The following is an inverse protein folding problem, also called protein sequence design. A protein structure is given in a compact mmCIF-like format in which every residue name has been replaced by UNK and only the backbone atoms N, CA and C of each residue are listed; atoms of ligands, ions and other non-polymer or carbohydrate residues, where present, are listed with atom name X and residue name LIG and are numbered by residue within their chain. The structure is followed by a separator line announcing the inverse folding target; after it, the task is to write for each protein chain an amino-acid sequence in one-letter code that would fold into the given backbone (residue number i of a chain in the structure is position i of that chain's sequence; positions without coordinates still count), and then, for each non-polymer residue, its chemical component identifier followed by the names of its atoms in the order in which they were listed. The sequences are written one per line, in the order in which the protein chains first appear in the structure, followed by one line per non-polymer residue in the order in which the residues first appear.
data_IF_958881200797
#
_entry.id   IF_958881200797
#
_cell.length_a   1.000
_cell.length_b   1.000
_cell.length_c   1.000
_cell.angle_alpha   90.00
_cell.angle_beta   90.00
_cell.angle_gamma   90.00
#
_symmetry.space_group_name_H-M   'P 1'
#
loop_
_entity.id
_entity.type
_entity.pdbx_description
1 polymer ?
#
# COMPACT_ATOMS: atom_id res chain seq x y z
N UNK A 1 -27.45 -16.85 -20.83
CA UNK A 1 -26.35 -15.60 -20.79
C UNK A 1 -26.49 -15.10 -19.71
N UNK A 2 -25.65 -14.71 -18.64
CA UNK A 2 -25.48 -14.27 -17.42
C UNK A 2 -26.25 -12.98 -16.99
N UNK A 3 -26.53 -12.74 -15.74
CA UNK A 3 -27.27 -11.17 -15.71
C UNK A 3 -26.43 -10.49 -15.31
N UNK A 4 -25.17 -10.55 -14.96
CA UNK A 4 -24.18 -9.58 -14.82
C UNK A 4 -22.88 -9.73 -15.90
N UNK A 5 -22.53 -8.05 -16.35
CA UNK A 5 -21.63 -7.87 -17.29
C UNK A 5 -20.22 -9.02 -16.83
N UNK A 6 -19.49 -9.20 -17.96
CA UNK A 6 -18.05 -10.07 -18.08
C UNK A 6 -17.10 -8.86 -17.05
N UNK A 7 -17.14 -7.94 -17.03
CA UNK A 7 -16.34 -7.07 -16.42
C UNK A 7 -16.52 -7.43 -14.74
N UNK A 8 -18.03 -7.43 -14.30
CA UNK A 8 -18.52 -7.48 -13.00
C UNK A 8 -17.97 -8.78 -12.53
N UNK A 9 -17.70 -9.90 -13.42
CA UNK A 9 -18.03 -11.13 -12.61
C UNK A 9 -16.35 -11.80 -13.23
N UNK A 10 -15.62 -10.90 -13.83
CA UNK A 10 -14.06 -11.63 -13.58
C UNK A 10 -13.12 -11.34 -12.74
N UNK A 11 -12.45 -12.41 -12.88
CA UNK A 11 -11.34 -12.78 -11.04
C UNK A 11 -10.39 -11.06 -11.87
N UNK A 12 -10.39 -10.12 -12.30
CA UNK A 12 -9.34 -9.13 -12.43
C UNK A 12 -9.55 -8.62 -11.26
N UNK A 13 -10.71 -8.92 -9.87
CA UNK A 13 -10.35 -8.09 -8.78
C UNK A 13 -9.32 -8.71 -7.82
N UNK A 14 -9.24 -9.77 -7.95
CA UNK A 14 -7.93 -10.53 -7.30
C UNK A 14 -9.03 -10.92 -5.58
N UNK A 15 -9.93 -11.32 -5.45
CA UNK A 15 -10.31 -11.38 -4.67
C UNK A 15 -10.42 -12.94 -3.81
N UNK A 16 -9.85 -13.92 -4.47
CA UNK A 16 -9.25 -15.16 -4.58
C UNK A 16 -7.37 -15.54 -4.30
N UNK A 17 -6.90 -14.10 -4.52
CA UNK A 17 -5.40 -14.38 -3.86
C UNK A 17 -5.13 -13.92 -2.12
N UNK A 18 -4.30 -14.95 -2.41
CA UNK A 18 -4.08 -15.61 -0.57
C UNK A 18 -3.80 -13.93 0.43
N UNK A 19 -3.21 -13.09 -0.27
CA UNK A 19 -3.63 -12.01 0.56
C UNK A 19 -5.19 -11.50 1.01
N UNK A 20 -6.00 -11.58 -0.10
CA UNK A 20 -7.87 -11.36 0.59
C UNK A 20 -8.51 -12.98 1.21
N UNK A 21 -7.51 -13.79 1.25
CA UNK A 21 -8.12 -15.22 1.67
C UNK A 21 -7.55 -15.15 3.07
N UNK A 22 -6.65 -14.57 3.21
CA UNK A 22 -6.00 -14.24 5.19
C UNK A 22 -6.13 -13.04 5.74
N UNK A 23 -7.44 -12.31 5.01
CA UNK A 23 -8.44 -11.47 5.39
C UNK A 23 -9.86 -12.00 6.08
N UNK A 24 -10.18 -13.11 4.87
CA UNK A 24 -11.50 -13.82 5.35
C UNK A 24 -11.05 -14.75 6.87
N UNK A 25 -9.91 -15.53 6.55
CA UNK A 25 -9.45 -16.61 7.57
C UNK A 25 -9.40 -15.67 8.96
N UNK A 26 -9.50 -14.60 8.93
CA UNK A 26 -8.82 -13.77 10.39
C UNK A 26 -10.07 -13.19 10.78
N UNK A 27 -11.10 -12.56 9.76
CA UNK A 27 -12.70 -12.51 10.22
C UNK A 27 -13.45 -13.66 10.34
N UNK A 28 -13.44 -14.56 10.31
CA UNK A 28 -13.76 -15.99 11.05
C UNK A 28 -13.20 -15.88 11.95
N UNK A 29 -12.10 -16.08 12.93
CA UNK A 29 -11.67 -16.45 14.12
C UNK A 29 -10.59 -15.37 14.62
N UNK A 30 -11.09 -14.12 14.53
CA UNK A 30 -10.17 -13.30 14.76
C UNK A 30 -9.79 -13.02 16.29
N UNK A 31 -8.61 -12.69 16.90
CA UNK A 31 -7.61 -12.54 18.11
C UNK A 31 -8.95 -11.76 19.09
N UNK A 32 -8.78 -11.84 20.12
CA UNK A 32 -9.11 -10.65 21.23
C UNK A 32 -8.81 -11.51 22.01
N UNK A 33 -8.27 -10.78 23.23
CA UNK A 33 -7.21 -11.05 24.51
C UNK A 33 -8.32 -11.39 25.29
N UNK A 34 -9.55 -11.37 25.76
CA UNK A 34 -10.40 -12.25 26.40
C UNK A 34 -11.33 -13.09 26.10
N UNK A 35 -12.04 -12.42 24.97
CA UNK A 35 -12.74 -13.19 24.30
C UNK A 35 -12.47 -14.32 23.15
N UNK A 36 -11.26 -14.28 22.88
CA UNK A 36 -10.73 -15.42 21.55
C UNK A 36 -9.21 -15.35 21.54
N UNK A 37 -8.79 -15.39 23.06
CA UNK A 37 -7.17 -15.52 22.52
C UNK A 37 -6.21 -16.37 22.19
N UNK A 38 -7.13 -17.51 21.56
CA UNK A 38 -5.93 -18.40 20.42
C UNK A 38 -6.72 -18.34 18.78
N UNK A 39 -7.61 -16.94 18.35
CA UNK A 39 -7.66 -16.42 17.17
C UNK A 39 -5.65 -15.90 16.56
N UNK A 40 -6.92 -15.60 15.15
CA UNK A 40 -5.45 -15.20 14.37
C UNK A 40 -5.29 -13.95 14.57
N UNK A 41 -4.23 -13.32 14.78
CA UNK A 41 -3.84 -11.80 14.72
C UNK A 41 -3.97 -11.52 13.66
N UNK A 42 -4.15 -10.63 13.37
CA UNK A 42 -4.20 -9.72 12.13
C UNK A 42 -2.44 -9.01 11.94
N UNK A 43 -1.42 -9.45 11.34
CA UNK A 43 -0.77 -8.60 10.57
C UNK A 43 -0.24 -8.78 8.94
N UNK A 44 -1.64 -8.53 8.06
CA UNK A 44 -1.28 -8.51 6.53
C UNK A 44 -2.05 -7.07 6.66
N UNK A 45 -2.43 -7.11 7.49
CA UNK A 45 -3.14 -5.42 7.32
C UNK A 45 -2.54 -4.40 7.37
N UNK A 46 -2.00 -3.41 6.86
CA UNK A 46 -1.02 -2.07 6.62
C UNK A 46 -1.71 -1.25 7.51
N UNK A 47 -2.22 -0.97 8.65
CA UNK A 47 -3.39 0.47 9.14
C UNK A 47 -2.49 1.38 10.34
N UNK A 48 -2.55 2.36 10.15
CA UNK A 48 -2.11 3.20 11.23
C UNK A 48 -2.65 3.14 12.97
N UNK A 49 -2.47 2.40 13.67
CA UNK A 49 -3.75 2.67 15.10
C UNK A 49 -2.54 2.98 16.32
N UNK A 50 -1.49 3.63 15.67
CA UNK A 50 -0.33 3.67 17.01
C UNK A 50 -0.78 5.28 17.71
N UNK A 51 -1.88 6.44 17.12
CA UNK A 51 -1.68 7.73 17.53
C UNK A 51 -3.06 8.16 17.33
N UNK A 52 -3.89 7.37 17.80
CA UNK A 52 -5.59 7.55 18.01
C UNK A 52 -5.69 8.17 19.32
N UNK A 53 -5.26 7.89 20.31
CA UNK A 53 -4.99 8.93 21.29
C UNK A 53 -4.77 10.29 21.13
N UNK A 54 -4.02 10.70 20.20
CA UNK A 54 -3.59 12.36 19.94
C UNK A 54 -4.63 12.95 19.27
N UNK A 55 -5.57 12.11 18.23
CA UNK A 55 -6.69 12.38 17.20
C UNK A 55 -7.73 12.70 18.63
N UNK A 56 -8.13 11.94 19.11
CA UNK A 56 -9.29 11.86 20.07
C UNK A 56 -9.11 12.93 20.91
N UNK A 57 -7.75 13.23 21.25
CA UNK A 57 -7.46 14.42 22.37
C UNK A 57 -8.16 15.68 21.34
N UNK A 58 -7.10 15.92 20.57
CA UNK A 58 -7.80 16.81 19.41
C UNK A 58 -9.30 17.32 19.87
N UNK A 59 -9.98 16.23 19.06
CA UNK A 59 -11.42 16.26 18.82
C UNK A 59 -11.74 16.59 20.19
N UNK A 60 -11.79 16.09 21.09
CA UNK A 60 -11.81 16.45 22.73
C UNK A 60 -11.62 17.80 22.61
N UNK A 61 -10.61 18.47 22.85
CA UNK A 61 -9.99 20.17 22.36
C UNK A 61 -10.82 20.97 21.71
N UNK A 62 -11.77 20.30 20.66
CA UNK A 62 -12.14 21.12 19.25
C UNK A 62 -14.03 20.56 19.08
N UNK A 63 -14.66 20.58 20.50
CA UNK A 63 -15.98 20.11 20.08
C UNK A 63 -17.08 20.48 19.36
N UNK A 64 -16.29 21.84 18.63
CA UNK A 64 -17.45 22.89 18.10
C UNK A 64 -17.02 22.13 16.33
N UNK A 65 -15.84 21.91 15.91
CA UNK A 65 -16.00 21.33 14.77
C UNK A 65 -16.05 20.27 14.37
N UNK A 66 -16.55 19.16 15.52
CA UNK A 66 -17.69 17.64 15.32
C UNK A 66 -18.59 18.44 15.71
N UNK A 67 -19.44 19.09 16.17
CA UNK A 67 -20.60 19.47 16.01
C UNK A 67 -20.98 20.83 14.75
N UNK A 68 -20.45 20.21 13.85
CA UNK A 68 -20.64 21.29 12.92
C UNK A 68 -20.59 22.77 12.67
N UNK A 69 -20.19 23.58 14.24
CA UNK A 69 -20.21 25.22 14.70
C UNK A 69 -18.87 25.36 14.29
N UNK A 70 -19.10 27.07 13.68
CA UNK A 70 -18.35 27.81 13.91
C UNK A 70 -18.95 29.30 14.68
N UNK A 71 -18.14 29.70 15.63
CA UNK A 71 -18.51 30.83 16.53
C UNK A 71 -19.71 30.71 17.38
N UNK A 72 -20.07 29.51 17.70
CA UNK A 72 -20.82 29.26 18.32
C UNK A 72 -22.44 28.74 17.46
N UNK A 73 -22.15 29.01 16.22
CA UNK A 73 -23.21 28.97 15.31
C UNK A 73 -23.34 27.84 14.31
N UNK A 74 -24.33 26.90 14.37
CA UNK A 74 -24.31 25.91 13.30
C UNK A 74 -24.71 26.14 11.91
N UNK A 75 -23.21 25.28 11.41
CA UNK A 75 -22.72 25.34 10.15
C UNK A 75 -23.35 24.58 9.17
N UNK A 76 -24.31 23.07 9.54
CA UNK A 76 -24.56 22.26 9.17
C UNK A 76 -25.35 22.12 8.18
N UNK A 77 -26.21 23.20 7.64
CA UNK A 77 -27.14 23.97 6.67
C UNK A 77 -26.35 23.94 5.49
N UNK A 78 -24.93 24.88 5.56
CA UNK A 78 -24.16 24.86 4.69
C UNK A 78 -23.12 23.57 4.27
N UNK A 79 -22.99 22.49 5.23
CA UNK A 79 -22.15 21.21 4.61
C UNK A 79 -22.99 20.58 4.09
N UNK A 80 -24.48 20.70 4.95
CA UNK A 80 -25.73 19.07 4.02
C UNK A 80 -25.87 19.94 2.63
N UNK A 81 -25.52 20.97 2.00
CA UNK A 81 -25.54 21.19 0.59
C UNK A 81 -24.67 21.28 -0.40
N UNK A 82 -24.94 20.49 -1.65
CA UNK A 82 -24.07 20.31 -2.46
C UNK A 82 -23.08 21.45 -2.54
N UNK A 83 -21.60 20.54 -2.53
CA UNK A 83 -20.17 21.81 -2.41
C UNK A 83 -19.80 21.62 -3.52
N UNK A 84 -19.02 22.53 -4.17
CA UNK A 84 -18.09 22.48 -5.40
C UNK A 84 -17.10 21.05 -5.13
N UNK A 85 -17.27 19.95 -6.34
CA UNK A 85 -16.71 18.67 -6.38
C UNK A 85 -15.36 19.00 -6.42
N UNK A 86 -14.87 20.29 -6.86
CA UNK A 86 -13.24 20.51 -6.92
C UNK A 86 -12.73 20.18 -5.34
N UNK A 87 -13.67 20.50 -3.97
CA UNK A 87 -13.43 20.19 -2.98
C UNK A 87 -13.77 22.15 -2.07
N UNK A 88 -13.45 21.77 -1.09
CA UNK A 88 -13.52 23.11 -0.18
C UNK A 88 -12.39 23.63 0.05
N UNK A 89 -12.07 24.71 -0.55
CA UNK A 89 -11.12 25.70 -1.11
C UNK A 89 -10.33 26.07 0.78
N UNK A 90 -10.50 25.76 2.12
CA UNK A 90 -9.67 25.82 3.03
C UNK A 90 -9.12 24.11 3.20
N UNK A 91 -10.27 23.11 2.67
CA UNK A 91 -9.68 22.13 3.22
C UNK A 91 -8.06 21.90 2.14
N UNK A 92 -8.58 22.13 0.57
CA UNK A 92 -7.50 22.17 -0.33
C UNK A 92 -6.20 22.76 0.27
N UNK A 93 -6.31 24.13 0.91
CA UNK A 93 -5.19 25.11 1.55
C UNK A 93 -4.38 24.00 2.47
N UNK A 94 -5.36 23.46 3.51
CA UNK A 94 -4.76 22.71 4.43
C UNK A 94 -4.29 21.56 4.09
N UNK A 95 -4.84 20.96 3.47
CA UNK A 95 -4.20 19.83 3.00
C UNK A 95 -2.76 19.65 1.94
N UNK A 96 -2.82 20.63 0.84
CA UNK A 96 -1.41 20.61 0.53
C UNK A 96 -0.28 21.73 1.20
N UNK A 97 -0.87 22.59 2.67
CA UNK A 97 0.38 23.09 3.19
C UNK A 97 0.54 21.29 4.00
N UNK A 98 -0.27 20.83 4.60
CA UNK A 98 0.16 19.76 5.51
C UNK A 98 1.11 18.81 4.40
N UNK A 99 0.71 18.56 3.07
CA UNK A 99 1.70 17.48 2.08
C UNK A 99 3.16 18.00 2.24
N UNK A 100 3.45 19.30 1.91
CA UNK A 100 4.57 20.47 1.96
C UNK A 100 5.08 19.91 3.19
N UNK A 101 4.49 20.44 4.62
CA UNK A 101 5.14 20.06 5.80
C UNK A 101 5.64 18.72 6.08
N UNK A 102 5.32 17.57 5.69
CA UNK A 102 5.57 16.39 5.90
C UNK A 102 6.73 15.48 5.17
N UNK A 103 6.83 16.89 4.37
CA UNK A 103 8.39 16.53 3.35
C UNK A 103 9.17 17.38 3.38
N UNK A 104 9.31 18.51 5.01
CA UNK A 104 10.39 19.43 5.53
C UNK A 104 9.98 20.47 4.60
N UNK A 105 8.88 21.20 4.18
CA UNK A 105 8.91 22.28 3.70
C UNK A 105 9.56 22.67 1.76
N UNK A 106 10.30 21.08 1.58
CA UNK A 106 11.39 21.57 0.67
C UNK A 106 10.59 21.61 -0.93
N UNK A 107 8.98 20.76 -1.01
CA UNK A 107 8.45 21.29 -2.30
C UNK A 107 7.04 21.67 -1.63
N UNK A 108 6.64 22.40 -2.77
CA UNK A 108 4.92 23.46 -2.73
C UNK A 108 4.09 23.06 -3.33
N UNK A 109 3.03 22.91 -2.63
CA UNK A 109 1.95 22.36 -4.03
C UNK A 109 0.64 23.24 -4.06
N UNK A 110 -0.03 23.32 -5.11
CA UNK A 110 -0.91 24.24 -5.97
C UNK A 110 -1.96 23.37 -5.00
N UNK A 111 -3.16 24.43 -4.35
CA UNK A 111 -3.91 24.17 -3.76
C UNK A 111 -5.08 23.98 -5.39
N UNK A 112 -4.53 24.50 -6.20
CA UNK A 112 -5.45 24.67 -8.05
C UNK A 112 -5.07 23.33 -8.51
N UNK A 113 -3.88 22.35 -8.55
CA UNK A 113 -3.75 21.64 -9.17
C UNK A 113 -4.09 20.00 -8.38
N UNK A 114 -4.44 20.08 -7.43
CA UNK A 114 -5.18 18.96 -6.41
C UNK A 114 -6.54 18.93 -6.55
N UNK A 115 -6.53 17.28 -6.78
CA UNK A 115 -7.50 16.84 -6.96
C UNK A 115 -8.34 15.64 -6.13
N UNK A 116 -9.48 15.67 -5.13
CA UNK A 116 -9.65 14.79 -4.20
C UNK A 116 -10.38 14.09 -4.43
N UNK A 117 -9.83 12.92 -4.10
CA UNK A 117 -10.80 11.50 -4.05
C UNK A 117 -11.15 10.86 -3.26
N UNK A 118 -11.76 9.79 -3.29
CA UNK A 118 -12.31 8.68 -2.28
C UNK A 118 -11.07 7.77 -2.02
N UNK A 119 -9.52 8.01 -1.28
CA UNK A 119 -8.74 7.47 -1.01
C UNK A 119 -7.98 7.07 -1.85
N UNK A 120 -6.72 6.80 -1.69
CA UNK A 120 -5.55 6.38 -2.97
C UNK A 120 -5.68 5.91 -4.03
N UNK A 121 -6.40 4.43 -3.74
CA UNK A 121 -7.25 3.46 -4.10
C UNK A 121 -8.26 4.38 -5.61
N UNK A 122 -9.09 5.23 -5.25
CA UNK A 122 -9.65 6.19 -6.02
C UNK A 122 -8.70 6.73 -7.17
N UNK A 123 -7.61 7.31 -6.29
CA UNK A 123 -6.16 8.33 -6.91
C UNK A 123 -5.80 7.87 -7.88
N UNK A 124 -5.52 6.36 -7.92
CA UNK A 124 -4.84 5.87 -8.69
C UNK A 124 -5.60 5.12 -9.73
N UNK A 125 -6.64 4.41 -9.48
CA UNK A 125 -7.42 4.50 -10.09
C UNK A 125 -8.13 5.33 -11.42
N UNK A 126 -8.45 6.61 -10.84
CA UNK A 126 -8.63 7.88 -11.53
C UNK A 126 -7.36 8.19 -12.93
N UNK A 127 -6.18 8.42 -11.85
CA UNK A 127 -4.89 8.56 -12.87
C UNK A 127 -5.05 7.32 -14.19
N UNK A 128 -5.24 5.70 -13.89
CA UNK A 128 -5.03 5.12 -14.67
C UNK A 128 -6.28 5.42 -16.09
N UNK A 129 -7.33 5.73 -15.44
CA UNK A 129 -8.55 6.28 -16.77
C UNK A 129 -8.45 7.16 -17.09
N UNK A 130 -7.55 8.50 -16.91
CA UNK A 130 -7.13 9.89 -17.27
C UNK A 130 -5.83 9.42 -18.14
N UNK A 131 -4.94 8.35 -18.16
CA UNK A 131 -3.46 8.11 -18.77
C UNK A 131 -3.50 7.58 -19.68
N UNK A 132 -4.52 6.28 -19.43
CA UNK A 132 -4.25 5.29 -20.74
C UNK A 132 -5.99 4.86 -21.06
N UNK A 133 -5.83 4.41 -21.97
CA UNK A 133 -7.04 3.46 -22.85
C UNK A 133 -6.79 1.56 -22.28
N UNK A 134 -7.97 1.41 -22.41
CA UNK A 134 -8.04 -0.39 -22.55
C UNK A 134 -7.08 -1.38 -22.75
N UNK A 135 -6.18 -1.83 -22.77
CA UNK A 135 -4.77 -2.30 -23.22
C UNK A 135 -3.24 -1.81 -23.05
N UNK A 136 -3.87 -0.48 -23.13
CA UNK A 136 -2.47 -0.08 -22.38
C UNK A 136 -1.81 -0.41 -21.26
N UNK A 137 -0.24 0.05 -20.99
CA UNK A 137 0.17 -0.81 -19.30
C UNK A 137 1.29 0.50 -18.95
N UNK A 138 1.23 0.06 -17.62
CA UNK A 138 2.31 0.58 -16.59
C UNK A 138 3.01 -0.25 -16.58
N UNK A 139 4.09 -0.02 -16.39
CA UNK A 139 5.50 -0.37 -15.70
C UNK A 139 5.93 -0.65 -14.34
N UNK A 140 5.21 -1.38 -13.37
CA UNK A 140 5.43 -1.52 -11.59
C UNK A 140 6.97 -2.33 -11.13
N UNK A 141 7.73 -1.97 -10.40
CA UNK A 141 8.91 -2.44 -10.06
C UNK A 141 7.93 -3.51 -8.64
N UNK A 142 8.48 -4.78 -8.71
CA UNK A 142 8.55 -5.85 -7.94
C UNK A 142 9.29 -6.04 -6.71
N UNK A 143 8.52 -6.62 -5.24
CA UNK A 143 7.34 -6.54 -5.31
C UNK A 143 6.65 -5.56 -5.08
N UNK A 144 5.01 -5.47 -5.08
CA UNK A 144 4.52 -4.01 -5.40
C UNK A 144 3.05 -4.42 -4.38
N UNK A 145 2.38 -3.77 -3.96
CA UNK A 145 1.01 -3.86 -3.29
C UNK A 145 -0.12 -4.38 -3.90
N UNK A 146 -0.50 -6.03 -3.30
CA UNK A 146 -1.15 -6.90 -4.33
C UNK A 146 -3.09 -5.83 -4.41
N UNK A 147 -2.98 -4.81 -4.07
CA UNK A 147 -4.63 -3.82 -4.10
C UNK A 147 -4.23 -3.36 -5.47
N UNK A 148 -2.75 -3.18 -6.23
CA UNK A 148 -3.04 -2.49 -7.18
C UNK A 148 -3.64 -3.53 -8.57
N UNK A 149 -3.69 -4.66 -8.06
CA UNK A 149 -4.50 -5.71 -9.33
C UNK A 149 -6.03 -4.99 -9.90
N UNK A 150 -6.58 -5.11 -8.51
CA UNK A 150 -7.94 -4.41 -8.58
C UNK A 150 -7.90 -3.03 -9.07
N UNK A 151 -7.33 -1.79 -8.28
CA UNK A 151 -7.40 -0.70 -8.15
C UNK A 151 -6.65 0.03 -9.75
N UNK A 152 -5.79 -0.78 -10.23
CA UNK A 152 -5.52 -0.42 -11.71
C UNK A 152 -6.31 -1.03 -13.11
N UNK A 153 -6.58 -2.24 -12.90
CA UNK A 153 -7.04 -3.22 -13.90
C UNK A 153 -8.20 -3.34 -14.01
N UNK A 154 -8.75 -3.05 -12.70
CA UNK A 154 -10.35 -4.45 -12.98
C UNK A 154 -11.04 -3.11 -13.35
N UNK A 155 -11.76 -2.20 -13.57
CA UNK A 155 -12.15 -1.36 -13.79
C UNK A 155 -11.73 -0.40 -14.80
N UNK A 156 -10.54 -0.07 -15.11
CA UNK A 156 -9.80 0.96 -16.55
C UNK A 156 -9.59 -0.45 -18.00
N UNK A 157 -9.17 -1.55 -17.11
CA UNK A 157 -8.44 -2.41 -18.00
C UNK A 157 -7.12 -2.43 -18.73
N UNK A 158 -6.57 -1.53 -17.96
CA UNK A 158 -5.04 -1.26 -17.82
C UNK A 158 -3.79 -2.50 -17.90
N UNK A 159 -2.79 -2.50 -18.45
CA UNK A 159 -2.40 -4.06 -17.94
C UNK A 159 -0.86 -3.59 -17.47
N UNK A 160 -0.59 -4.54 -16.34
CA UNK A 160 0.56 -4.13 -15.29
C UNK A 160 1.67 -5.36 -15.98
N UNK A 161 3.05 -4.36 -16.21
CA UNK A 161 3.77 -5.05 -16.39
C UNK A 161 4.81 -5.07 -15.64
N UNK A 162 5.91 -6.00 -14.85
CA UNK A 162 6.54 -6.01 -13.47
C UNK A 162 7.76 -5.34 -14.01
N UNK A 163 8.66 -4.77 -13.42
CA UNK A 163 9.94 -4.31 -13.46
C UNK A 163 10.48 -5.40 -12.36
N UNK A 164 10.80 -6.75 -12.97
CA UNK A 164 11.75 -7.52 -12.15
C UNK A 164 12.81 -6.97 -11.18
N UNK A 165 12.48 -6.54 -9.58
CA UNK A 165 13.53 -6.60 -8.58
C UNK A 165 13.89 -8.11 -7.94
N UNK A 166 15.11 -7.80 -7.42
CA UNK A 166 15.31 -9.11 -6.79
C UNK A 166 15.97 -8.91 -5.25
N UNK A 167 15.87 -9.78 -4.36
CA UNK A 167 16.85 -9.44 -2.99
C UNK A 167 18.22 -9.19 -2.86
N UNK A 168 18.78 -9.62 -4.13
CA UNK A 168 20.29 -9.49 -3.94
C UNK A 168 20.90 -8.22 -4.10
N UNK A 169 19.83 -7.09 -4.58
CA UNK A 169 20.00 -5.61 -4.12
C UNK A 169 18.99 -4.84 -3.49
N UNK A 170 18.31 -5.87 -2.52
CA UNK A 170 17.42 -5.22 -1.41
C UNK A 170 16.30 -4.64 -2.54
N UNK A 171 16.15 -5.23 -3.16
CA UNK A 171 14.67 -5.02 -4.45
C UNK A 171 14.87 -3.87 -5.07
N UNK A 172 16.32 -3.05 -5.51
CA UNK A 172 16.19 -1.58 -6.04
C UNK A 172 16.15 -1.95 -7.30
N UNK A 173 15.45 -0.48 -7.57
CA UNK A 173 15.18 -0.41 -9.34
C UNK A 173 16.31 -0.32 -9.97
N UNK A 174 16.81 -1.38 -11.15
CA UNK A 174 18.35 -0.87 -12.02
C UNK A 174 17.74 -0.66 -13.38
N UNK A 175 18.62 -0.04 -13.75
CA UNK A 175 18.02 0.46 -15.33
C UNK A 175 17.99 -0.87 -16.45
N UNK A 176 18.79 -1.86 -15.88
CA UNK A 176 18.56 -3.05 -16.67
C UNK A 176 17.43 -3.69 -16.54
N UNK A 177 17.02 -3.65 -15.14
CA UNK A 177 15.37 -4.33 -14.85
C UNK A 177 14.12 -3.62 -15.30
N UNK A 178 14.32 -2.15 -15.47
CA UNK A 178 13.36 -1.15 -16.17
C UNK A 178 13.63 -1.39 -17.59
N UNK A 179 14.36 -1.79 -18.42
CA UNK A 179 14.80 -1.85 -19.85
C UNK A 179 14.09 -2.78 -20.00
N UNK A 180 14.63 -3.99 -19.55
CA UNK A 180 13.97 -5.42 -19.96
C UNK A 180 12.41 -5.91 -19.40
N UNK A 181 11.77 -4.87 -18.81
CA UNK A 181 10.11 -4.73 -18.49
C UNK A 181 9.29 -4.10 -19.64
N UNK A 182 10.37 -2.72 -20.21
CA UNK A 182 9.70 -1.80 -21.78
C UNK A 182 9.54 -2.99 -22.44
N UNK A 183 10.81 -3.69 -22.45
CA UNK A 183 11.01 -4.68 -23.82
C UNK A 183 10.17 -5.70 -24.21
N UNK A 184 10.04 -6.10 -22.90
CA UNK A 184 8.84 -7.30 -22.39
C UNK A 184 7.48 -6.96 -23.24
N UNK A 185 7.14 -5.58 -22.61
CA UNK A 185 5.53 -4.83 -22.91
C UNK A 185 5.67 -4.96 -24.63
N UNK A 186 6.98 -4.23 -25.28
CA UNK A 186 7.00 -3.98 -26.35
C UNK A 186 6.65 -5.25 -27.63
N UNK A 187 7.32 -6.67 -26.87
CA UNK A 187 6.96 -7.98 -27.57
C UNK A 187 5.69 -8.34 -27.31
N UNK A 188 5.35 -7.98 -26.40
CA UNK A 188 3.37 -7.52 -26.06
C UNK A 188 2.83 -7.26 -26.71
N UNK A 189 3.08 -6.62 -27.90
CA UNK A 189 2.90 -5.44 -28.46
C UNK A 189 1.79 -4.26 -27.19
N UNK A 190 1.94 -3.86 -26.44
CA UNK A 190 1.41 -3.06 -25.32
C UNK A 190 2.01 -1.84 -25.54
N UNK A 191 1.17 -0.63 -25.40
CA UNK A 191 1.36 0.59 -25.36
C UNK A 191 1.82 1.15 -24.23
N UNK A 192 3.28 1.09 -23.85
CA UNK A 192 3.35 1.55 -22.10
C UNK A 192 3.22 3.03 -22.00
N UNK A 193 1.91 3.43 -21.22
CA UNK A 193 1.89 5.22 -21.05
C UNK A 193 2.83 5.28 -19.49
N UNK A 194 3.41 4.71 -18.70
CA UNK A 194 4.13 5.18 -17.39
C UNK A 194 4.98 4.31 -16.92
N UNK A 195 5.10 4.69 -15.70
CA UNK A 195 5.45 4.27 -14.62
C UNK A 195 4.86 4.47 -13.57
N UNK A 196 4.39 3.49 -12.41
CA UNK A 196 3.91 4.19 -11.09
C UNK A 196 4.86 3.01 -9.99
N UNK A 197 4.97 3.84 -9.04
CA UNK A 197 5.71 3.49 -8.00
C UNK A 197 5.09 3.98 -6.48
N UNK A 198 5.59 3.40 -5.58
CA UNK A 198 4.99 3.05 -4.37
C UNK A 198 6.88 4.10 -3.73
N UNK A 199 6.59 4.93 -2.86
CA UNK A 199 7.95 5.79 -2.32
C UNK A 199 7.14 6.41 -1.14
N UNK A 200 7.28 6.19 0.66
CA UNK A 200 7.73 4.81 0.89
C UNK A 200 7.43 3.74 0.16
N UNK A 201 8.53 2.38 -0.27
CA UNK A 201 7.29 1.00 -1.19
C UNK A 201 6.55 0.05 0.01
N UNK A 202 5.46 -0.26 -0.44
CA UNK A 202 4.78 -1.09 -0.37
C UNK A 202 5.38 -2.24 -0.98
N UNK A 203 5.84 -3.59 -0.51
CA UNK A 203 5.62 -4.11 0.84
C UNK A 203 6.88 -4.27 1.58
N UNK A 204 7.73 -3.53 0.73
CA UNK A 204 9.67 -3.16 1.59
C UNK A 204 9.68 -2.50 2.41
N UNK A 205 8.89 -1.42 3.03
CA UNK A 205 9.12 -0.41 4.00
C UNK A 205 10.35 0.67 4.10
N UNK A 206 10.57 0.40 2.50
CA UNK A 206 11.91 1.73 2.87
C UNK A 206 11.38 2.83 1.42
N UNK A 207 12.36 3.82 1.63
CA UNK A 207 12.34 4.95 1.27
C UNK A 207 13.40 4.42 -0.12
N UNK A 208 12.44 5.07 -1.64
CA UNK A 208 13.50 5.15 -2.55
C UNK A 208 14.65 5.60 -2.69
N UNK A 209 15.98 5.79 -3.05
CA UNK A 209 17.12 6.45 -3.22
C UNK A 209 17.04 7.41 -4.28
N UNK A 210 17.57 8.85 -3.92
CA UNK A 210 17.54 9.83 -5.25
C UNK A 210 18.16 8.67 -6.94
N UNK A 211 18.79 7.82 -6.88
CA UNK A 211 19.45 7.45 -7.86
C UNK A 211 18.43 6.86 -8.47
N UNK A 212 17.53 6.03 -7.95
CA UNK A 212 16.44 5.68 -8.78
C UNK A 212 15.14 6.18 -8.73
N UNK A 213 15.41 7.45 -8.46
CA UNK A 213 14.33 8.70 -8.49
C UNK A 213 14.72 9.13 -9.79
N UNK A 214 16.26 9.30 -10.15
CA UNK A 214 16.58 10.26 -11.02
C UNK A 214 16.47 8.86 -12.43
N UNK A 215 16.85 8.34 -12.12
CA UNK A 215 16.69 7.24 -13.28
C UNK A 215 15.47 7.32 -14.00
N UNK A 216 13.99 6.90 -12.72
CA UNK A 216 12.90 7.05 -13.39
C UNK A 216 12.66 7.98 -14.37
N UNK A 217 12.75 9.26 -13.41
CA UNK A 217 12.25 10.71 -14.55
C UNK A 217 13.52 10.76 -15.74
N UNK A 218 14.72 10.40 -16.06
CA UNK A 218 15.66 10.13 -17.38
C UNK A 218 14.78 9.11 -18.10
N UNK A 219 14.38 7.73 -17.82
CA UNK A 219 13.54 7.26 -18.18
C UNK A 219 12.27 7.45 -19.24
N UNK A 220 11.56 8.30 -18.16
CA UNK A 220 10.30 8.88 -18.95
C UNK A 220 10.35 10.22 -19.83
N UNK A 221 12.45 10.78 -19.35
CA UNK A 221 12.10 11.91 -20.31
C UNK A 221 12.53 11.60 -21.87
N UNK A 222 13.24 10.53 -21.99
CA UNK A 222 13.37 9.73 -23.33
C UNK A 222 12.32 9.72 -24.08
N UNK A 223 11.40 9.85 -23.38
CA UNK A 223 9.99 8.83 -24.20
C UNK A 223 8.65 10.03 -23.82
N UNK A 224 8.35 10.44 -25.15
CA UNK A 224 7.53 11.87 -25.15
C UNK A 224 6.34 11.63 -24.28
N UNK A 225 5.62 10.21 -24.39
CA UNK A 225 4.40 9.79 -24.19
C UNK A 225 4.22 9.23 -22.80
N UNK A 226 5.00 9.20 -21.89
CA UNK A 226 5.11 8.34 -20.58
C UNK A 226 5.22 9.28 -19.41
N UNK A 227 4.54 8.61 -18.49
CA UNK A 227 4.23 9.36 -17.39
C UNK A 227 4.70 8.41 -16.23
N UNK A 228 5.30 9.11 -15.10
CA UNK A 228 5.83 8.54 -13.74
C UNK A 228 4.34 9.12 -12.65
N UNK A 229 4.20 7.75 -11.92
CA UNK A 229 3.32 8.21 -10.41
C UNK A 229 3.64 7.70 -9.83
N UNK A 230 4.08 8.99 -8.84
CA UNK A 230 4.69 8.21 -7.48
C UNK A 230 3.32 8.53 -6.19
N UNK A 231 3.61 7.22 -6.10
CA UNK A 231 2.43 6.92 -4.80
C UNK A 231 3.29 6.83 -3.45
N UNK A 232 2.52 8.50 -2.55
CA UNK A 232 3.86 8.74 -1.96
C UNK A 232 2.83 8.48 -0.61
N UNK A 233 1.92 7.83 -0.19
CA UNK A 233 0.97 7.36 0.49
C UNK A 233 2.04 7.53 2.16
N UNK A 234 2.78 7.05 2.00
CA UNK A 234 3.53 6.51 3.25
C UNK A 234 4.72 7.90 3.58
N UNK A 235 4.51 9.47 3.45
CA UNK A 235 5.74 10.15 3.22
C UNK A 235 5.92 10.34 4.60
N UNK A 236 4.79 10.51 5.41
CA UNK A 236 5.00 10.96 6.82
C UNK A 236 5.45 9.90 8.10
N UNK A 237 5.40 8.68 7.30
CA UNK A 237 5.23 7.39 8.23
C UNK A 237 7.26 7.27 8.13
N UNK A 238 7.98 7.62 7.45
CA UNK A 238 9.31 7.57 7.62
C UNK A 238 10.29 8.01 9.25
N UNK A 239 10.91 7.21 9.76
CA UNK A 239 10.62 6.77 11.16
C UNK A 239 12.39 6.64 11.55
N UNK A 240 13.34 6.15 10.13
CA UNK A 240 14.84 6.25 10.21
C UNK A 240 15.61 6.78 9.13
N UNK A 241 16.46 6.76 8.50
CA UNK A 241 17.42 7.15 8.00
C UNK A 241 17.52 6.39 6.69
N UNK A 242 17.63 6.70 5.64
CA UNK A 242 17.55 7.89 5.20
C UNK A 242 16.10 8.74 5.05
N UNK A 243 16.16 10.45 4.86
CA UNK A 243 14.59 10.93 5.25
C UNK A 243 14.04 10.21 4.14
N UNK A 244 12.53 11.14 3.94
CA UNK A 244 11.70 11.53 2.58
C UNK A 244 12.36 12.03 1.70
N UNK A 245 12.10 11.64 0.41
CA UNK A 245 12.53 12.41 -0.67
C UNK A 245 11.46 12.29 -1.52
N UNK A 246 10.87 13.25 -1.81
CA UNK A 246 9.40 13.30 -3.19
C UNK A 246 10.03 13.85 -4.54
N UNK A 247 9.65 13.06 -5.33
CA UNK A 247 9.36 13.05 -6.78
C UNK A 247 9.84 14.49 -6.99
N UNK A 248 8.79 15.20 -6.84
CA UNK A 248 8.77 16.46 -7.16
C UNK A 248 10.14 17.40 -6.36
N UNK A 249 10.85 17.14 -5.50
CA UNK A 249 12.14 17.55 -4.69
C UNK A 249 13.11 17.30 -5.92
N UNK A 250 13.13 15.81 -6.71
CA UNK A 250 14.24 15.38 -7.41
C UNK A 250 13.55 16.76 -8.49
N UNK A 251 12.64 16.78 -9.06
CA UNK A 251 12.07 17.60 -10.49
C UNK A 251 13.02 19.09 -10.31
N UNK A 252 12.94 19.50 -8.72
CA UNK A 252 13.31 20.74 -8.32
C UNK A 252 14.45 20.93 -8.25
N UNK A 253 15.19 20.47 -7.79
CA UNK A 253 16.71 19.40 -8.10
C UNK A 253 17.61 19.85 -8.75
N UNK A 254 17.10 19.29 -10.03
CA UNK A 254 17.32 19.37 -11.31
C UNK A 254 17.32 20.53 -11.84
N UNK A 255 16.84 21.71 -11.83
CA UNK A 255 16.01 22.99 -12.27
C UNK A 255 15.96 21.94 -13.60
N UNK A 256 14.44 21.72 -13.83
CA UNK A 256 14.28 21.26 -15.10
C UNK A 256 13.07 22.06 -15.19
N UNK A 257 13.25 22.70 -16.39
CA UNK A 257 12.48 24.34 -16.71
C UNK A 257 10.25 23.69 -16.86
N UNK A 258 9.44 24.19 -15.95
CA UNK A 258 8.45 23.97 -16.09
C UNK A 258 7.85 24.67 -17.72
N UNK A 259 8.67 24.80 -18.74
CA UNK A 259 7.88 25.91 -19.92
C UNK A 259 8.54 25.22 -20.85
N UNK A 260 9.22 23.79 -21.14
CA UNK A 260 10.05 23.42 -22.22
C UNK A 260 8.89 22.52 -23.05
N UNK A 261 8.96 22.40 -24.19
CA UNK A 261 8.26 21.47 -25.10
C UNK A 261 8.37 20.10 -24.38
N UNK A 262 9.31 19.40 -24.18
CA UNK A 262 9.56 18.43 -23.23
C UNK A 262 9.39 17.86 -22.02
N UNK A 263 8.27 19.13 -21.41
CA UNK A 263 8.05 19.40 -19.87
C UNK A 263 7.98 18.06 -19.41
N UNK A 264 8.62 17.66 -18.52
CA UNK A 264 8.51 16.19 -17.36
C UNK A 264 7.42 16.75 -16.06
N UNK A 265 7.36 17.84 -15.86
CA UNK A 265 6.70 18.23 -14.63
C UNK A 265 5.23 17.97 -15.06
N UNK A 266 4.99 17.70 -16.62
CA UNK A 266 3.48 17.62 -17.16
C UNK A 266 3.03 16.13 -16.68
N UNK A 267 4.28 15.28 -16.90
CA UNK A 267 4.07 13.91 -16.80
C UNK A 267 4.17 13.10 -15.21
N UNK A 268 4.64 14.26 -14.61
CA UNK A 268 5.08 13.26 -13.38
C UNK A 268 3.67 13.85 -12.21
N UNK A 269 3.27 12.98 -11.95
CA UNK A 269 1.74 12.70 -10.87
C UNK A 269 2.41 12.46 -9.76
N UNK A 270 1.65 12.77 -8.70
CA UNK A 270 1.47 12.55 -7.05
C UNK A 270 0.38 12.14 -6.61
N UNK A 271 0.29 10.89 -6.63
CA UNK A 271 -0.89 10.46 -5.08
C UNK A 271 -0.69 10.43 -3.58
N UNK A 272 -1.58 10.50 -2.80
CA UNK A 272 -1.18 11.20 -1.24
C UNK A 272 -2.59 10.66 -0.94
N UNK A 273 -2.34 10.20 0.40
CA UNK A 273 -3.84 9.78 1.20
C UNK A 273 -3.50 10.34 2.82
N UNK A 274 -4.42 10.46 3.40
CA UNK A 274 -4.32 10.53 4.96
C UNK A 274 -4.83 9.47 5.63
N UNK A 275 -5.02 8.02 5.21
CA UNK A 275 -4.90 6.84 5.20
C UNK A 275 -3.81 6.07 6.16
N UNK A 276 -2.63 6.44 6.04
CA UNK A 276 -1.62 6.19 6.62
C UNK A 276 -0.92 6.82 7.70
N UNK A 277 -0.27 8.23 6.95
CA UNK A 277 0.26 8.92 7.71
C UNK A 277 -0.54 9.67 9.06
N UNK A 278 -1.63 9.69 9.01
CA UNK A 278 -2.87 10.09 10.33
C UNK A 278 -3.47 8.54 10.58
N UNK A 279 -3.52 7.59 10.25
CA UNK A 279 -4.41 6.48 10.39
C UNK A 279 -5.94 6.91 9.95
N UNK A 280 -6.47 7.26 9.12
CA UNK A 280 -7.83 7.52 9.17
C UNK A 280 -7.82 6.92 7.58
N UNK A 281 -7.83 5.62 7.41
CA UNK A 281 -8.73 4.83 6.58
C UNK A 281 -10.10 5.11 6.15
N UNK A 282 -10.44 5.03 7.01
CA UNK A 282 -11.68 5.12 6.97
C UNK A 282 -12.75 6.94 6.82
N UNK A 283 -11.91 7.69 6.59
CA UNK A 283 -12.31 9.08 6.08
C UNK A 283 -12.58 9.19 4.80
N UNK A 284 -11.53 8.30 3.78
CA UNK A 284 -11.38 7.97 2.61
C UNK A 284 -11.17 9.73 1.74
N UNK A 285 -9.93 9.92 2.25
CA UNK A 285 -9.47 11.09 1.76
C UNK A 285 -8.27 10.90 0.79
N UNK A 286 -8.14 10.75 -0.43
CA UNK A 286 -7.27 10.71 -0.97
C UNK A 286 -6.89 12.19 -2.00
N UNK A 287 -5.42 12.61 -2.86
CA UNK A 287 -5.34 13.44 -3.93
C UNK A 287 -4.64 12.64 -4.77
N UNK A 288 -4.93 13.71 -5.88
CA UNK A 288 -3.70 13.60 -6.93
C UNK A 288 -3.19 14.82 -7.33
N UNK A 289 -2.05 15.15 -6.83
CA UNK A 289 -1.49 16.50 -7.59
C UNK A 289 -0.86 16.09 -9.39
N UNK A 290 -0.88 17.33 -9.74
CA UNK A 290 -0.31 17.14 -11.13
C UNK A 290 -0.12 19.07 -11.36
N UNK A 291 1.09 19.49 -12.25
CA UNK A 291 1.39 20.29 -12.75
C UNK A 291 0.27 20.49 -14.31
N UNK A 292 -0.15 19.50 -14.46
CA UNK A 292 -0.64 18.88 -15.92
C UNK A 292 -2.13 19.42 -15.81
N UNK A 293 -2.12 20.93 -16.27
CA UNK A 293 -3.95 21.17 -16.07
C UNK A 293 -5.19 20.12 -16.58
N UNK A 294 -4.36 19.52 -17.75
CA UNK A 294 -5.71 18.77 -18.63
C UNK A 294 -5.52 17.43 -17.71
N UNK A 295 -4.34 16.88 -16.74
CA UNK A 295 -5.14 15.82 -16.19
C UNK A 295 -5.57 16.51 -15.02
N UNK A 296 -5.57 17.63 -14.49
CA UNK A 296 -6.27 18.28 -13.66
C UNK A 296 -8.00 18.09 -14.06
N UNK A 297 -8.11 18.81 -14.81
CA UNK A 297 -9.15 18.87 -15.45
C UNK A 297 -10.01 17.31 -16.05
N UNK A 298 -9.49 16.64 -16.28
CA UNK A 298 -9.89 15.32 -16.75
C UNK A 298 -10.24 14.44 -15.08
N UNK A 299 -9.61 14.55 -14.31
CA UNK A 299 -9.51 14.25 -13.01
C UNK A 299 -10.23 14.39 -11.96
N UNK A 300 -10.97 16.00 -11.90
CA UNK A 300 -11.67 16.58 -12.03
C UNK A 300 -12.91 16.06 -12.19
N UNK A 301 -13.21 16.16 -13.39
CA UNK A 301 -14.29 15.05 -13.90
C UNK A 301 -15.02 14.09 -12.94
N UNK A 302 -13.82 12.92 -13.11
CA UNK A 302 -13.56 12.03 -12.34
C UNK A 302 -14.21 12.19 -10.59
N UNK A 303 -13.93 12.82 -10.40
CA UNK A 303 -13.95 13.46 -8.81
C UNK A 303 -15.66 12.73 -8.25
N UNK A 304 -16.33 13.55 -9.07
CA UNK A 304 -17.45 13.15 -9.00
C UNK A 304 -18.36 12.04 -8.61
N UNK A 305 -17.39 10.52 -9.06
CA UNK A 305 -17.87 9.67 -8.78
C UNK A 305 -17.03 9.18 -7.38
N UNK A 306 -16.50 9.92 -6.39
CA UNK A 306 -15.93 9.32 -5.33
C UNK A 306 -15.09 10.68 -4.95
N UNK A 307 -16.15 11.39 -4.28
CA UNK A 307 -16.10 12.85 -3.42
C UNK A 307 -15.57 12.30 -2.23
N UNK A 308 -15.04 13.29 -1.38
CA UNK A 308 -14.84 13.59 0.02
C UNK A 308 -15.97 14.27 0.28
N UNK A 309 -16.86 14.12 1.58
CA UNK A 309 -17.87 14.77 1.98
C UNK A 309 -17.61 16.07 2.83
N UNK A 310 -18.84 16.99 2.67
CA UNK A 310 -17.73 18.27 2.67
C UNK A 310 -17.85 18.17 4.26
N UNK A 311 -18.44 17.00 5.16
CA UNK A 311 -18.58 17.06 6.59
C UNK A 311 -16.99 16.28 7.38
N UNK A 312 -16.65 15.97 6.50
CA UNK A 312 -14.81 15.27 6.21
C UNK A 312 -14.06 16.53 6.37
N UNK A 313 -14.21 16.84 5.01
CA UNK A 313 -13.09 18.27 4.50
C UNK A 313 -13.20 19.00 5.11
N UNK A 314 -14.59 19.62 6.45
CA UNK A 314 -14.99 20.53 7.03
C UNK A 314 -13.59 20.25 8.47
N UNK A 315 -14.22 18.81 8.78
CA UNK A 315 -13.22 18.48 10.17
C UNK A 315 -11.95 18.53 10.01
N UNK A 316 -10.94 17.85 8.63
CA UNK A 316 -10.08 18.12 8.49
C UNK A 316 -9.05 19.63 7.95
N UNK A 317 -10.11 20.35 7.61
CA UNK A 317 -9.69 21.06 7.02
C UNK A 317 -8.90 21.78 8.64
N UNK A 318 -10.05 22.39 10.02
CA UNK A 318 -9.83 22.52 10.88
C UNK A 318 -8.29 21.59 11.69
N UNK A 319 -8.54 20.20 11.77
CA UNK A 319 -7.24 19.62 11.88
C UNK A 319 -6.16 20.15 11.71
N UNK A 320 -5.50 19.74 10.27
CA UNK A 320 -4.57 20.07 9.30
C UNK A 320 -4.29 21.75 9.52
N UNK A 321 -5.52 22.38 9.66
CA UNK A 321 -5.13 23.94 9.97
C UNK A 321 -4.65 24.44 11.02
N UNK A 322 -4.36 23.62 11.73
CA UNK A 322 -3.36 23.34 13.22
C UNK A 322 -2.17 22.91 13.32
N UNK A 323 -1.17 23.88 12.97
CA UNK A 323 0.07 23.52 12.78
C UNK A 323 1.06 22.90 13.70
N UNK A 324 0.65 23.07 15.06
CA UNK A 324 1.04 22.76 16.18
C UNK A 324 0.86 21.78 16.67
N UNK A 325 -0.33 20.98 16.72
CA UNK A 325 -1.06 19.40 16.27
C UNK A 325 -0.66 18.86 15.27
N UNK A 326 -0.42 19.03 13.72
CA UNK A 326 0.08 18.48 12.33
C UNK A 326 1.54 17.75 13.14
N UNK A 327 2.61 18.67 13.49
CA UNK A 327 4.12 18.49 13.77
C UNK A 327 4.02 17.79 15.21
N UNK A 328 3.26 17.91 16.07
CA UNK A 328 3.83 17.42 17.41
C UNK A 328 2.81 15.34 16.77
N UNK A 329 1.88 15.81 16.26
CA UNK A 329 1.12 14.22 15.55
C UNK A 329 2.50 13.53 14.98
N UNK A 330 2.69 13.74 14.14
CA UNK A 330 3.63 13.67 12.77
C UNK A 330 5.11 12.89 13.79
N UNK A 331 5.56 14.16 14.44
CA UNK A 331 6.38 13.10 15.26
C UNK A 331 6.63 12.82 16.24
N UNK A 332 5.69 12.74 17.47
CA UNK A 332 4.78 11.19 17.94
C UNK A 332 5.26 10.03 17.29
N UNK A 333 3.96 9.91 16.17
CA UNK A 333 3.99 9.05 15.63
C UNK A 333 4.96 8.13 15.10
N UNK A 334 5.85 8.91 14.38
CA UNK A 334 7.22 8.34 13.46
C UNK A 334 8.03 8.18 14.83
N UNK A 335 7.71 8.38 16.20
CA UNK A 335 8.67 7.76 17.11
C UNK A 335 8.05 6.32 18.01
N UNK A 336 6.72 6.65 17.78
CA UNK A 336 5.82 5.06 18.07
C UNK A 336 5.66 3.90 17.04
N UNK A 337 6.20 4.25 15.63
CA UNK A 337 6.48 3.67 14.29
C UNK A 337 8.04 2.92 14.69
N UNK A 338 8.79 3.82 14.99
CA UNK A 338 10.55 3.44 15.20
C UNK A 338 10.05 2.16 15.99
N UNK A 339 9.41 2.40 17.28
CA UNK A 339 9.66 1.23 18.29
C UNK A 339 9.07 0.59 18.31
N UNK A 340 7.69 0.26 17.78
CA UNK A 340 7.07 -0.38 17.23
C UNK A 340 8.35 -1.69 16.22
N UNK A 341 8.37 -1.40 14.97
CA UNK A 341 9.50 -1.92 13.77
C UNK A 341 10.54 -2.44 15.28
N UNK A 342 11.11 -1.53 15.70
CA UNK A 342 12.22 -2.30 16.38
C UNK A 342 11.53 -3.58 17.43
N UNK A 343 10.65 -3.93 18.54
CA UNK A 343 10.22 -4.72 18.88
C UNK A 343 9.65 -5.94 18.26
N UNK A 344 9.26 -5.52 16.49
CA UNK A 344 9.27 -6.99 15.45
C UNK A 344 10.12 -7.11 15.15
N UNK A 345 11.41 -6.78 14.51
CA UNK A 345 12.35 -7.08 14.64
C UNK A 345 13.38 -7.54 15.41
N UNK A 346 13.19 -7.00 16.76
CA UNK A 346 13.90 -8.14 18.20
C UNK A 346 13.46 -9.18 18.03
N UNK A 347 11.58 -9.08 17.50
CA UNK A 347 11.17 -10.62 18.19
C UNK A 347 11.70 -11.55 16.87
N UNK A 348 11.30 -10.88 15.21
CA UNK A 348 12.11 -11.85 14.72
C UNK A 348 13.71 -11.94 14.54
N UNK A 349 14.41 -11.72 15.25
CA UNK A 349 15.93 -12.35 15.17
C UNK A 349 16.05 -13.29 16.84
N UNK A 350 14.89 -12.97 17.62
CA UNK A 350 14.99 -13.97 18.52
C UNK A 350 14.28 -15.46 18.22
N UNK A 351 13.80 -15.31 16.79
CA UNK A 351 13.04 -16.57 16.32
C UNK A 351 14.18 -17.06 15.28
N UNK A 352 14.78 -16.35 14.71
CA UNK A 352 16.40 -16.83 13.93
C UNK A 352 15.54 -16.41 12.28
N UNK A 353 14.87 -15.53 12.63
CA UNK A 353 14.21 -14.94 10.98
C UNK A 353 15.17 -13.57 10.62
N UNK A 354 15.26 -13.36 9.83
CA UNK A 354 15.92 -11.82 9.44
C UNK A 354 14.77 -11.07 8.77
N UNK A 355 15.20 -9.90 8.40
CA UNK A 355 14.14 -9.16 7.49
C UNK A 355 14.81 -7.96 6.51
N UNK A 356 14.41 -7.10 5.68
CA UNK A 356 14.92 -6.20 5.10
C UNK A 356 15.48 -4.63 6.36
N UNK A 357 16.21 -3.94 5.99
CA UNK A 357 16.24 -2.72 7.01
C UNK A 357 15.39 -2.04 6.12
N UNK A 358 14.36 -1.96 6.86
CA UNK A 358 13.09 -0.62 7.38
C UNK A 358 13.03 0.49 7.73
N UNK A 359 13.12 1.58 7.11
CA UNK A 359 13.28 2.96 7.56
C UNK A 359 11.84 3.62 7.74
N UNK A 360 10.42 3.58 6.97
CA UNK A 360 9.48 3.90 6.83
C UNK A 360 8.27 2.65 6.59
N UNK A 361 6.67 3.22 6.55
CA UNK A 361 5.61 2.47 6.25
C UNK A 361 5.72 1.43 7.84
N UNK A 362 4.54 0.51 7.96
CA UNK A 362 3.63 0.24 8.71
C UNK A 362 3.98 -1.70 9.05
N UNK A 363 4.96 -1.85 7.96
CA UNK A 363 5.27 -3.52 7.91
C UNK A 363 6.89 -3.61 7.82
N UNK A 364 7.32 -4.63 7.70
CA UNK A 364 8.59 -5.42 7.70
C UNK A 364 8.42 -6.03 6.91
N UNK A 365 9.34 -6.01 5.45
CA UNK A 365 9.67 -7.65 4.27
C UNK A 365 10.41 -8.03 4.99
N UNK A 366 10.09 -9.77 4.85
CA UNK A 366 10.93 -10.96 5.93
C UNK A 366 11.11 -11.93 5.43
N UNK A 367 12.59 -12.32 5.25
CA UNK A 367 12.77 -13.48 5.26
C UNK A 367 12.90 -15.26 5.27
N UNK A 368 11.93 -15.82 5.03
CA UNK A 368 11.31 -17.10 5.95
C UNK A 368 12.23 -18.27 5.07
N UNK A 369 13.20 -17.80 3.24
CA UNK A 369 13.05 -18.77 2.87
C UNK A 369 13.83 -19.75 3.18
N UNK A 370 14.67 -19.77 4.84
CA UNK A 370 15.31 -21.31 5.78
C UNK A 370 13.82 -21.83 6.40
N UNK A 371 12.96 -21.94 6.07
CA UNK A 371 11.44 -22.16 6.59
C UNK A 371 10.53 -22.95 5.46
N UNK A 372 11.66 -23.42 4.05
CA UNK A 372 10.75 -23.62 3.24
C UNK A 372 11.33 -25.05 3.06
N UNK A 373 10.61 -25.90 2.41
CA UNK A 373 10.95 -27.48 2.38
C UNK A 373 11.60 -27.17 0.85
N UNK A 374 11.35 -26.69 -0.19
CA UNK A 374 11.95 -26.40 -1.31
C UNK A 374 11.68 -24.71 -2.07
N UNK A 375 12.11 -24.37 -2.50
CA UNK A 375 12.50 -22.59 -3.16
C UNK A 375 11.59 -22.81 -3.98
N UNK A 376 10.28 -22.72 -3.94
CA UNK A 376 8.98 -22.77 -4.75
C UNK A 376 7.98 -21.74 -4.35
N UNK A 377 6.92 -21.12 -4.88
CA UNK A 377 5.83 -20.77 -4.64
C UNK A 377 4.83 -21.78 -4.04
N UNK A 378 4.86 -23.02 -4.19
CA UNK A 378 3.89 -23.99 -3.90
C UNK A 378 4.39 -24.04 -2.32
N UNK A 379 5.68 -24.49 -2.01
CA UNK A 379 6.57 -24.22 -0.43
C UNK A 379 5.88 -22.71 0.00
N UNK A 380 6.03 -21.84 -0.46
CA UNK A 380 5.69 -20.65 0.38
C UNK A 380 4.06 -20.56 0.58
N UNK A 381 3.59 -20.91 0.14
CA UNK A 381 2.01 -21.16 0.06
C UNK A 381 1.70 -22.35 0.91
N UNK A 382 2.50 -23.89 1.43
CA UNK A 382 2.40 -23.83 2.42
C UNK A 382 2.97 -24.13 3.76
N UNK A 383 3.73 -22.71 3.78
CA UNK A 383 4.80 -22.20 5.17
C UNK A 383 3.59 -21.45 5.36
N UNK A 384 2.51 -20.75 4.40
CA UNK A 384 1.84 -19.75 4.84
C UNK A 384 0.54 -19.79 5.41
N UNK A 385 0.00 -21.07 4.98
CA UNK A 385 -1.02 -22.01 5.22
C UNK A 385 -0.89 -22.18 7.17
N UNK A 386 0.44 -22.91 7.05
CA UNK A 386 0.75 -23.22 8.40
C UNK A 386 0.70 -22.00 9.48
N UNK A 387 1.35 -20.94 9.03
CA UNK A 387 1.54 -19.48 9.47
C UNK A 387 0.44 -19.43 9.97
N UNK A 388 -1.15 -19.42 9.10
CA UNK A 388 -2.42 -18.86 9.34
C UNK A 388 -3.01 -19.87 10.24
N UNK A 389 -2.68 -21.08 10.05
CA UNK A 389 -4.02 -22.47 10.55
C UNK A 389 -2.82 -22.62 12.05
N UNK A 390 -1.75 -22.70 12.19
CA UNK A 390 -1.23 -23.01 13.37
C UNK A 390 -0.18 -22.37 14.03
N UNK A 391 -0.20 -21.39 13.57
CA UNK A 391 0.85 -20.05 14.29
C UNK A 391 -0.36 -18.91 14.87
N UNK A 392 -1.42 -19.10 13.44
CA UNK A 392 -2.78 -18.55 14.20
C UNK A 392 -2.25 -16.87 13.74
N UNK A 393 -1.25 -16.41 13.10
CA UNK A 393 -0.54 -14.93 11.76
C UNK A 393 -1.60 -14.58 11.20
N UNK A 394 -2.12 -14.06 10.50
CA UNK A 394 -2.25 -13.47 9.20
C UNK A 394 -1.75 -12.57 8.87
N UNK A 395 -0.63 -12.64 7.82
CA UNK A 395 0.66 -12.48 6.83
C UNK A 395 0.78 -12.61 5.78
N UNK A 396 0.92 -11.44 4.78
CA UNK A 396 1.42 -11.63 3.09
C UNK A 396 2.28 -12.34 2.67
N UNK A 397 1.68 -12.97 1.98
CA UNK A 397 3.08 -14.20 0.94
C UNK A 397 3.31 -12.82 -0.05
N UNK A 398 4.95 -13.12 -0.28
CA UNK A 398 5.33 -12.62 -1.14
C UNK A 398 4.67 -12.88 -2.52
N UNK A 399 4.10 -14.28 -2.89
CA UNK A 399 4.00 -14.53 -3.98
C UNK A 399 2.48 -13.16 -4.20
N UNK A 400 1.66 -12.99 -3.42
CA UNK A 400 0.33 -11.89 -3.50
C UNK A 400 1.17 -10.79 -3.78
N UNK A 401 2.26 -10.03 -3.27
CA UNK A 401 3.06 -9.27 -3.70
C UNK A 401 4.04 -9.27 -5.07
N UNK A 402 4.06 -10.18 -5.71
CA UNK A 402 4.47 -10.29 -6.83
C UNK A 402 6.19 -10.64 -7.28
N UNK A 403 6.25 -10.72 -5.49
CA UNK A 403 7.79 -11.00 -5.82
C UNK A 403 8.06 -12.18 -6.33
N UNK A 404 9.18 -12.26 -6.77
CA UNK A 404 10.15 -12.77 -7.74
C UNK A 404 11.12 -14.03 -6.93
N UNK A 405 10.89 -14.15 -5.95
CA UNK A 405 11.56 -15.07 -4.82
C UNK A 405 10.64 -15.38 -3.92
N UNK A 406 10.66 -16.63 -3.73
CA UNK A 406 9.55 -17.27 -2.49
C UNK A 406 10.42 -17.06 -1.41
N UNK A 407 9.40 -17.39 -0.54
CA UNK A 407 9.60 -17.22 1.13
C UNK A 407 10.01 -15.59 1.57
N UNK A 408 9.72 -14.96 0.90
CA UNK A 408 9.51 -13.43 1.69
C UNK A 408 8.03 -13.30 2.20
N UNK A 409 7.77 -12.19 3.10
CA UNK A 409 6.54 -11.88 3.79
C UNK A 409 6.50 -10.69 4.28
N UNK A 410 5.14 -9.62 4.25
CA UNK A 410 5.06 -8.93 4.74
C UNK A 410 4.23 -9.04 5.93
N UNK A 411 5.11 -8.21 7.15
CA UNK A 411 4.29 -8.54 8.48
C UNK A 411 4.32 -7.00 9.11
N UNK A 412 2.90 -6.72 9.14
CA UNK A 412 3.11 -5.50 9.94
C UNK A 412 3.14 -4.94 10.89
N UNK A 413 3.10 -3.91 12.03
CA UNK A 413 3.32 -4.07 12.95
C UNK A 413 2.24 -2.97 13.67
N UNK A 414 1.78 -2.02 12.90
CA UNK A 414 1.46 -0.71 13.42
C UNK A 414 -0.43 -0.76 13.82
N UNK A 415 -1.11 -1.92 13.65
CA UNK A 415 -2.30 -2.12 13.99
C UNK A 415 -2.72 -3.15 15.10
N UNK A 416 -2.12 -2.80 15.79
CA UNK A 416 -1.45 -3.58 17.12
C UNK A 416 -1.68 -3.19 18.31
N UNK A 417 -1.77 -3.70 19.42
CA UNK A 417 -1.13 -3.18 20.97
C UNK A 417 0.39 -3.80 21.39
N UNK A 418 1.26 -3.16 22.06
CA UNK A 418 2.58 -4.30 22.13
C UNK A 418 2.71 -5.61 22.42
N UNK A 419 1.88 -5.53 23.62
CA UNK A 419 1.65 -7.00 23.82
C UNK A 419 0.93 -8.21 22.96
N UNK A 420 -0.12 -7.90 22.07
CA UNK A 420 -0.14 -8.36 21.22
C UNK A 420 0.81 -8.33 19.90
N UNK A 421 1.76 -7.74 19.63
CA UNK A 421 2.47 -7.60 19.05
C UNK A 421 3.84 -8.94 19.25
N UNK A 422 3.63 -8.80 20.72
CA UNK A 422 5.35 -9.56 21.29
C UNK A 422 4.32 -10.91 21.70
N UNK A 423 3.11 -11.47 21.82
CA UNK A 423 2.67 -12.19 22.06
C UNK A 423 2.32 -12.87 19.90
N UNK A 424 2.23 -12.18 18.93
CA UNK A 424 2.67 -12.67 17.78
C UNK A 424 3.99 -13.25 17.65
N UNK A 425 5.15 -12.71 18.14
CA UNK A 425 6.51 -13.02 18.12
C UNK A 425 6.56 -14.17 19.02
N UNK A 426 6.14 -14.51 19.97
CA UNK A 426 6.73 -15.64 20.91
C UNK A 426 5.61 -16.87 20.14
N UNK A 427 4.49 -16.66 19.49
CA UNK A 427 3.89 -17.70 18.89
C UNK A 427 4.95 -18.01 17.42
N UNK A 428 5.50 -17.13 16.93
CA UNK A 428 6.33 -17.62 15.60
C UNK A 428 7.90 -18.03 16.19
N UNK A 429 8.14 -17.71 17.10
CA UNK A 429 9.49 -17.84 17.69
C UNK A 429 9.08 -19.44 17.82
N UNK A 430 7.78 -20.14 19.09
CA UNK A 430 7.88 -21.54 18.99
C UNK A 430 7.65 -22.03 17.99
N UNK A 431 6.68 -21.61 16.96
CA UNK A 431 6.35 -22.17 15.58
C UNK A 431 8.21 -22.88 14.84
N UNK A 432 9.01 -21.96 15.40
CA UNK A 432 10.24 -21.84 14.39
C UNK A 432 11.24 -23.11 14.78
N UNK A 433 11.07 -23.23 16.95
CA UNK A 433 12.01 -24.17 16.94
C UNK A 433 11.33 -25.43 16.98
N UNK A 434 10.11 -25.09 17.12
CA UNK A 434 9.34 -26.77 16.49
C UNK A 434 9.44 -26.96 15.26
N UNK A 435 9.70 -26.56 14.04
CA UNK A 435 9.94 -27.11 12.96
C UNK A 435 11.76 -27.08 12.84
N UNK A 436 12.37 -26.53 13.31
CA UNK A 436 14.00 -26.95 13.50
C UNK A 436 14.57 -27.56 14.05
N UNK A 437 13.73 -28.06 15.36
CA UNK A 437 14.40 -28.92 16.13
C UNK A 437 13.99 -30.49 16.10
N UNK A 438 12.79 -30.63 15.25
CA UNK A 438 12.45 -31.76 14.56
C UNK A 438 13.69 -32.75 13.58
N UNK A 439 15.00 -32.32 13.55
CA UNK A 439 15.44 -32.71 12.54
C UNK A 439 16.72 -33.41 12.90
N UNK A 440 16.58 -33.94 14.57
CA UNK A 440 17.30 -33.94 15.57
C UNK A 440 17.40 -35.70 16.24
N UNK A 441 16.01 -36.21 15.57
CA UNK A 441 15.69 -37.27 16.62
C UNK A 441 14.35 -38.22 15.85
N UNK A 442 14.60 -38.45 15.13
CA UNK A 442 13.56 -39.64 14.27
C UNK A 442 14.01 -41.34 14.55
N UNK A 443 14.37 -41.50 15.39
CA UNK A 443 14.32 -43.14 15.54
C UNK A 443 12.63 -43.48 16.30
N UNK A 444 12.21 -44.22 15.50
CA UNK A 444 11.03 -45.18 14.97
C UNK A 444 10.30 -45.05 16.38
N UNK A 445 9.28 -44.90 16.43
CA UNK A 445 7.88 -45.42 17.09
C UNK A 445 6.71 -45.65 16.33
N UNK A 446 6.30 -46.97 16.14
CA UNK A 446 5.34 -46.63 15.12
C UNK A 446 3.89 -46.93 16.37
N UNK A 447 2.90 -46.09 16.23
CA UNK A 447 1.63 -45.97 15.75
C UNK A 447 0.70 -45.58 15.02
N UNK A 448 0.50 -46.82 14.78
CA UNK A 448 -0.96 -46.00 14.07
C UNK A 448 -2.38 -45.39 14.47
N UNK A 449 -1.79 -44.68 13.64
CA UNK A 449 -3.73 -43.69 14.04
C UNK A 449 -3.68 -43.22 12.78
N UNK A 450 -5.39 -43.03 12.01
CA UNK A 450 -5.78 -43.15 11.06
C UNK A 450 -5.95 -41.97 10.12
N UNK A 451 -5.15 -41.65 9.84
CA UNK A 451 -5.76 -40.70 8.43
C UNK A 451 -6.67 -40.40 7.60
N UNK A 452 -7.59 -39.59 8.05
CA UNK A 452 -8.48 -39.29 7.36
C UNK A 452 -8.09 -38.09 6.38
N UNK A 453 -8.64 -38.39 5.18
CA UNK A 453 -8.14 -37.79 3.99
C UNK A 453 -8.52 -36.30 3.74
N UNK A 454 -7.67 -35.21 3.94
CA UNK A 454 -7.31 -33.69 3.27
C UNK A 454 -7.37 -33.38 1.90
N UNK A 455 -8.25 -34.94 1.04
CA UNK A 455 -7.43 -34.96 -0.34
C UNK A 455 -8.43 -34.27 -0.99
N UNK A 456 -9.69 -34.10 -0.91
CA UNK A 456 -11.05 -33.73 -1.34
C UNK A 456 -10.85 -31.89 -2.31
N UNK A 457 -10.09 -31.17 -1.78
CA UNK A 457 -9.89 -29.86 -2.06
C UNK A 457 -9.27 -29.34 -3.26
N UNK A 458 -8.50 -30.30 -3.43
CA UNK A 458 -7.23 -29.98 -4.77
C UNK A 458 -7.95 -30.13 -6.18
N UNK A 459 -8.88 -31.06 -5.92
CA UNK A 459 -9.52 -31.39 -7.63
C UNK A 459 -10.52 -30.73 -8.00
N UNK A 460 -11.16 -29.34 -6.92
CA UNK A 460 -11.86 -28.29 -7.87
C UNK A 460 -11.50 -26.95 -8.67
N UNK A 461 -10.38 -27.07 -8.68
CA UNK A 461 -9.72 -25.74 -9.18
C UNK A 461 -8.86 -26.20 -10.78
N UNK A 462 -8.71 -27.63 -10.74
CA UNK A 462 -7.85 -27.48 -12.48
C UNK A 462 -9.26 -28.41 -13.81
N UNK A 463 -10.44 -28.02 -13.55
CA UNK A 463 -11.17 -28.76 -13.91
C UNK A 463 -12.25 -27.84 -14.83
N UNK A 464 -12.07 -26.21 -14.44
CA UNK A 464 -12.49 -25.43 -14.97
C UNK A 464 -11.91 -24.41 -15.98
N UNK A 465 -10.70 -24.57 -16.31
CA UNK A 465 -9.51 -24.08 -17.25
C UNK A 465 -9.56 -24.72 -18.41
N UNK A 466 -10.01 -25.81 -19.35
CA UNK A 466 -10.08 -26.64 -20.32
C UNK A 466 -11.11 -26.42 -20.81
N UNK A 467 -12.46 -25.83 -21.08
CA UNK A 467 -13.62 -25.85 -21.79
C UNK A 467 -13.71 -24.67 -22.20
N UNK A 468 -12.90 -23.64 -22.53
CA UNK A 468 -13.06 -22.09 -22.79
C UNK A 468 -12.36 -22.06 -24.24
N UNK A 469 -11.40 -22.67 -24.34
CA UNK A 469 -10.08 -22.68 -25.95
C UNK A 469 -11.06 -23.01 -27.02
N UNK A 470 -12.34 -23.29 -27.05
CA UNK A 470 -12.61 -23.79 -28.19
C UNK A 470 -14.29 -23.59 -28.35
N UNK A 471 -14.35 -22.25 -28.78
CA UNK A 471 -15.61 -21.35 -29.13
C UNK A 471 -15.64 -20.12 -29.50
#
# INVERSE_FOLDING_TARGET
MGLLSRKATCNSHGQDSSYFLGWQEYEKNPYDEVLNPKGIIQMGLAENQLSFDLLESWLAKNPEVSAFKKDGKSIFRELALFQDYHGLPLFKKALVDFMAEIRGNKVTFDPNHIVLTAGSTSANETLMFCLADRGDAFLLPTPYYPGFDRDLKWRTGVEIVPIQCTGSNDFQITESALLLAYQDAQKRNLTVKGVLVTNPSNPLGITMSRNEMNLLIDFISDKADMHLISDEIYSGTVFDSPGFVSVLEILKDRNLLKDSDSNVWNRVHVVYSLSKDLGLPGFRVGAIYSENDTVVAAATKMSSFGLVSSQTQHLLSAMLGDKKFTRNYISENQQRLKRRQKMLVSGLQKAGISCLKSNAGLFCWVDMRHLLQSNTFEAEMELWKKIVYQVRLNISPGSSCHCTEPGWFRLCFANMSEDTLDLAMKRLKAFVVESTGGNGSRRSVHSSAKRKSLTKWVFRLSSRDREQEDR
#
